data_IF_727802436793
#
_entry.id   IF_727802436793
#
_cell.length_a   1.000
_cell.length_b   1.000
_cell.length_c   1.000
_cell.angle_alpha   90.00
_cell.angle_beta   90.00
_cell.angle_gamma   90.00
#
_symmetry.space_group_name_H-M   'P 1'
#
loop_
_entity.id
_entity.type
_entity.pdbx_description
1 polymer ?
#
# COMPACT_ATOMS: atom_id res chain seq x y z
N UNK A 1 34.61 8.74 -17.74
CA UNK A 1 33.73 9.27 -16.78
C UNK A 1 32.90 8.64 -15.81
N UNK A 2 31.80 8.29 -16.74
CA UNK A 2 30.81 8.07 -15.56
C UNK A 2 30.68 6.66 -15.31
N UNK A 3 31.23 6.27 -15.70
CA UNK A 3 31.34 4.85 -15.34
C UNK A 3 32.54 4.49 -14.42
N UNK A 4 33.41 5.65 -14.50
CA UNK A 4 34.76 5.29 -13.59
C UNK A 4 34.16 6.54 -12.47
N UNK A 5 33.28 7.44 -12.38
CA UNK A 5 32.48 7.62 -10.78
C UNK A 5 31.51 6.40 -10.23
N UNK A 6 30.86 5.70 -10.83
CA UNK A 6 30.18 4.86 -10.50
C UNK A 6 31.33 3.61 -9.91
N UNK A 7 32.37 3.50 -10.48
CA UNK A 7 33.11 2.08 -9.51
C UNK A 7 33.58 2.99 -8.28
N UNK A 8 33.67 4.18 -8.45
CA UNK A 8 34.56 5.02 -7.06
C UNK A 8 33.64 4.80 -6.23
N UNK A 9 32.32 5.07 -6.24
CA UNK A 9 30.91 5.50 -5.25
C UNK A 9 30.65 3.73 -5.05
N UNK A 10 31.30 2.72 -5.58
CA UNK A 10 30.78 1.68 -5.56
C UNK A 10 29.60 0.92 -5.16
N UNK A 11 29.09 1.67 -6.62
CA UNK A 11 27.68 0.83 -6.88
C UNK A 11 28.05 0.39 -7.79
N UNK A 12 27.14 -0.90 -7.68
CA UNK A 12 27.22 -2.60 -8.44
C UNK A 12 25.70 -1.92 -9.69
N UNK A 13 26.30 -1.69 -11.25
CA UNK A 13 25.74 -1.05 -11.96
C UNK A 13 25.76 -0.89 -13.55
N UNK A 14 24.60 -0.41 -14.38
CA UNK A 14 25.12 -0.23 -15.35
C UNK A 14 24.91 1.25 -15.76
N UNK A 15 25.91 1.57 -16.54
CA UNK A 15 25.98 3.16 -17.18
C UNK A 15 25.31 3.00 -18.41
N UNK A 16 24.13 4.22 -18.72
CA UNK A 16 23.43 4.18 -20.32
C UNK A 16 23.37 5.78 -20.59
N UNK A 17 23.61 6.24 -21.74
CA UNK A 17 24.14 7.26 -22.35
C UNK A 17 22.77 7.48 -23.42
N UNK A 18 22.24 8.37 -23.14
CA UNK A 18 21.26 8.68 -24.46
C UNK A 18 21.05 10.43 -25.06
N UNK A 19 21.48 10.02 -26.31
CA UNK A 19 21.31 11.19 -26.66
C UNK A 19 20.20 11.76 -27.98
N UNK A 20 19.87 13.26 -27.54
CA UNK A 20 18.31 13.00 -28.23
C UNK A 20 18.16 14.52 -28.37
N UNK A 21 17.73 14.66 -29.49
CA UNK A 21 17.01 16.12 -29.43
C UNK A 21 16.36 17.13 -28.40
N UNK A 22 15.40 16.38 -28.22
CA UNK A 22 14.69 16.78 -26.95
C UNK A 22 14.60 16.51 -25.99
N UNK A 23 15.20 16.79 -24.71
CA UNK A 23 15.72 16.24 -23.35
C UNK A 23 14.10 15.58 -22.86
N UNK A 24 13.29 16.34 -23.18
CA UNK A 24 11.77 15.70 -22.34
C UNK A 24 11.77 14.11 -22.93
N UNK A 25 11.80 14.06 -24.66
CA UNK A 25 11.75 13.10 -24.80
C UNK A 25 12.54 11.92 -24.46
N UNK A 26 14.21 12.30 -24.58
CA UNK A 26 15.25 11.29 -23.68
C UNK A 26 15.02 10.71 -22.50
N UNK A 27 14.60 11.66 -21.47
CA UNK A 27 13.86 11.10 -20.05
C UNK A 27 12.80 10.03 -20.39
N UNK A 28 12.04 10.22 -21.30
CA UNK A 28 10.57 9.65 -22.03
C UNK A 28 11.58 8.23 -21.84
N UNK A 29 11.89 8.18 -22.98
CA UNK A 29 12.29 7.09 -23.49
C UNK A 29 13.18 6.32 -22.58
N UNK A 30 14.28 7.08 -21.88
CA UNK A 30 15.32 6.48 -20.56
C UNK A 30 14.13 5.63 -19.33
N UNK A 31 13.17 6.16 -19.07
CA UNK A 31 12.05 5.88 -18.20
C UNK A 31 10.98 4.36 -18.90
N UNK A 32 10.88 4.15 -20.07
CA UNK A 32 10.17 3.17 -20.54
C UNK A 32 10.89 2.32 -20.69
N UNK A 33 11.94 2.62 -21.91
CA UNK A 33 13.68 1.42 -22.47
C UNK A 33 14.48 1.10 -21.28
N UNK A 34 14.66 1.47 -20.64
CA UNK A 34 15.09 0.85 -19.65
C UNK A 34 15.33 -0.48 -18.87
N UNK A 35 16.07 -1.24 -19.12
CA UNK A 35 16.17 -2.46 -18.77
C UNK A 35 16.37 -3.48 -19.77
N UNK A 36 16.38 -5.03 -19.30
CA UNK A 36 16.63 -6.07 -20.38
C UNK A 36 15.55 -7.02 -19.94
N UNK A 37 14.45 -7.50 -20.74
CA UNK A 37 13.32 -8.43 -20.22
C UNK A 37 12.63 -8.01 -18.90
N UNK A 38 12.92 -9.16 -18.28
CA UNK A 38 12.26 -8.56 -16.58
C UNK A 38 13.27 -7.65 -15.74
N UNK A 39 14.43 -7.77 -16.15
CA UNK A 39 14.87 -6.98 -15.19
C UNK A 39 15.06 -5.20 -15.70
N UNK A 40 13.86 -5.05 -15.06
CA UNK A 40 12.71 -3.48 -15.33
C UNK A 40 13.65 -2.65 -14.08
N UNK A 41 14.28 -1.03 -13.71
CA UNK A 41 13.73 -0.43 -12.83
C UNK A 41 12.76 -0.54 -12.19
N UNK A 42 12.65 -0.29 -11.19
CA UNK A 42 10.88 -0.15 -10.45
C UNK A 42 10.89 1.12 -9.53
N UNK A 43 11.84 2.09 -9.42
CA UNK A 43 11.96 3.28 -8.57
C UNK A 43 13.42 4.47 -9.60
N UNK A 44 13.01 5.47 -9.79
CA UNK A 44 13.63 6.65 -10.51
C UNK A 44 14.13 7.54 -9.43
N UNK A 45 15.47 7.93 -9.54
CA UNK A 45 15.95 8.62 -8.71
C UNK A 45 16.29 10.14 -9.45
N UNK A 46 15.55 11.02 -9.12
CA UNK A 46 15.66 12.60 -9.94
C UNK A 46 15.92 13.44 -8.43
N UNK A 47 16.93 14.33 -9.67
CA UNK A 47 17.59 15.76 -8.56
C UNK A 47 16.23 16.54 -8.73
N UNK A 48 15.91 17.05 -7.43
CA UNK A 48 15.37 18.41 -7.02
C UNK A 48 15.68 19.35 -8.10
N UNK A 49 14.92 20.08 -9.02
CA UNK A 49 15.31 21.48 -9.33
C UNK A 49 15.47 22.76 -8.11
N UNK A 50 16.82 23.05 -8.14
CA UNK A 50 17.48 23.77 -6.84
C UNK A 50 17.26 25.34 -7.35
N UNK A 51 16.85 25.86 -8.96
CA UNK A 51 16.75 27.10 -9.06
C UNK A 51 15.46 27.38 -9.29
N UNK A 52 14.41 26.59 -8.96
CA UNK A 52 12.78 26.65 -9.89
C UNK A 52 12.33 28.11 -8.99
N UNK A 53 12.52 28.57 -7.86
CA UNK A 53 12.00 29.87 -7.59
C UNK A 53 13.00 31.09 -7.81
N UNK A 54 14.13 31.26 -8.64
CA UNK A 54 14.91 32.09 -8.17
C UNK A 54 14.76 32.80 -10.04
N UNK A 55 14.33 33.87 -10.05
CA UNK A 55 14.39 35.02 -11.28
C UNK A 55 16.11 35.13 -11.92
N UNK A 56 16.79 34.30 -12.38
CA UNK A 56 17.80 35.23 -13.18
C UNK A 56 17.66 35.36 -14.34
N UNK A 57 18.05 36.40 -14.89
CA UNK A 57 17.91 36.91 -16.50
C UNK A 57 18.29 35.98 -17.31
N UNK A 58 19.13 34.97 -16.89
CA UNK A 58 19.25 34.22 -18.17
C UNK A 58 18.79 32.45 -17.96
N UNK A 59 17.76 31.93 -16.74
CA UNK A 59 17.43 31.19 -16.61
C UNK A 59 15.84 31.56 -16.28
N UNK A 60 15.38 30.39 -16.67
CA UNK A 60 13.61 30.81 -16.78
C UNK A 60 13.39 29.65 -15.47
N UNK A 61 12.84 30.33 -14.55
CA UNK A 61 12.57 29.28 -13.33
C UNK A 61 11.11 28.48 -13.64
N UNK A 62 10.71 29.09 -14.26
CA UNK A 62 8.99 28.53 -14.78
C UNK A 62 9.35 27.18 -15.51
N UNK A 63 10.82 27.28 -16.39
CA UNK A 63 10.96 26.31 -17.52
C UNK A 63 11.62 25.29 -16.32
N UNK A 64 12.17 24.96 -16.06
CA UNK A 64 13.02 24.27 -14.75
C UNK A 64 11.86 23.15 -13.98
N UNK A 65 10.95 24.64 -13.21
CA UNK A 65 10.04 23.66 -12.71
C UNK A 65 8.53 22.97 -13.41
N UNK A 66 8.25 23.07 -14.64
CA UNK A 66 7.58 22.73 -15.48
C UNK A 66 8.36 21.38 -16.40
N UNK A 67 9.86 21.11 -16.63
CA UNK A 67 10.25 20.07 -16.70
C UNK A 67 10.23 18.99 -16.25
N UNK A 68 10.55 19.74 -14.57
CA UNK A 68 10.78 18.65 -12.86
C UNK A 68 9.08 18.02 -13.12
N UNK A 69 7.98 18.84 -13.23
CA UNK A 69 6.72 18.03 -13.14
C UNK A 69 6.19 17.24 -14.19
N UNK A 70 6.79 17.68 -15.51
CA UNK A 70 6.69 16.33 -16.78
C UNK A 70 7.25 15.40 -16.39
N UNK A 71 8.80 15.22 -15.93
CA UNK A 71 9.66 13.91 -15.38
C UNK A 71 8.27 13.44 -14.64
N UNK A 72 7.91 13.86 -13.58
CA UNK A 72 7.46 13.50 -12.72
C UNK A 72 5.77 12.59 -13.20
N UNK A 73 5.11 13.35 -13.67
CA UNK A 73 4.10 12.57 -14.44
C UNK A 73 4.61 11.54 -15.74
N UNK A 74 5.86 11.49 -15.94
CA UNK A 74 5.94 10.22 -17.19
C UNK A 74 6.31 9.11 -16.36
N UNK A 75 7.07 9.62 -15.08
CA UNK A 75 7.79 8.33 -14.06
C UNK A 75 5.93 7.49 -13.43
N UNK A 76 5.51 8.57 -13.13
CA UNK A 76 4.34 7.80 -12.40
C UNK A 76 3.07 7.30 -13.60
N UNK A 77 3.54 7.72 -15.08
CA UNK A 77 2.81 7.02 -16.23
C UNK A 77 3.27 5.52 -16.00
N UNK A 78 4.87 5.40 -16.18
CA UNK A 78 5.61 4.15 -15.99
C UNK A 78 5.37 3.07 -14.77
N UNK A 79 4.62 3.95 -13.68
CA UNK A 79 4.39 3.06 -12.67
C UNK A 79 5.61 2.86 -11.76
N UNK A 80 6.49 4.01 -11.73
CA UNK A 80 7.27 3.36 -10.82
C UNK A 80 7.48 4.13 -9.39
N UNK A 81 8.01 3.87 -8.61
CA UNK A 81 8.21 5.03 -7.56
C UNK A 81 9.22 5.68 -7.65
N UNK A 82 8.69 7.37 -6.83
CA UNK A 82 9.91 7.97 -7.29
C UNK A 82 10.84 8.46 -6.26
N UNK A 83 12.03 9.14 -6.09
CA UNK A 83 12.83 9.40 -5.23
C UNK A 83 13.20 10.50 -5.35
N UNK A 84 12.87 12.20 -4.51
CA UNK A 84 13.28 13.48 -5.18
C UNK A 84 15.00 13.59 -3.74
N UNK A 85 15.83 13.42 -3.90
CA UNK A 85 16.71 14.13 -3.07
C UNK A 85 16.97 15.72 -2.95
N UNK A 86 16.30 16.54 -1.82
CA UNK A 86 16.62 17.83 -1.80
C UNK A 86 17.93 17.78 -1.13
N UNK A 87 18.91 18.86 -1.86
CA UNK A 87 19.85 19.40 -1.28
C UNK A 87 20.74 17.90 -1.43
N UNK A 88 20.57 17.89 -2.62
CA UNK A 88 21.75 16.60 -2.79
C UNK A 88 23.16 16.55 -2.46
N UNK A 89 23.83 18.13 -2.63
CA UNK A 89 25.11 18.22 -2.23
C UNK A 89 25.01 18.56 -0.72
N UNK A 90 24.58 18.15 -0.09
CA UNK A 90 24.91 18.29 1.35
C UNK A 90 24.98 16.97 2.36
N UNK A 91 24.72 15.83 0.90
CA UNK A 91 24.67 14.16 1.40
C UNK A 91 25.96 14.00 1.69
N UNK A 92 26.17 13.26 2.91
CA UNK A 92 27.82 12.56 3.60
C UNK A 92 28.17 11.86 2.50
N UNK A 93 29.69 11.83 2.08
CA UNK A 93 30.40 10.71 1.71
C UNK A 93 30.37 9.91 2.98
N UNK A 94 30.26 8.61 1.46
CA UNK A 94 30.37 7.19 1.93
C UNK A 94 31.68 7.04 2.96
N UNK A 95 32.53 8.03 3.32
CA UNK A 95 33.78 7.61 4.23
C UNK A 95 33.29 7.93 5.92
N UNK A 96 32.37 9.20 5.85
CA UNK A 96 31.51 9.52 6.84
C UNK A 96 31.06 9.06 7.54
N UNK A 97 30.70 8.90 8.85
CA UNK A 97 29.49 8.01 9.64
C UNK A 97 29.19 8.89 10.46
N UNK A 98 28.07 9.28 10.37
CA UNK A 98 26.68 10.34 11.03
C UNK A 98 26.03 9.57 12.03
N UNK A 99 26.45 9.86 12.67
CA UNK A 99 25.34 9.85 14.55
C UNK A 99 24.36 11.07 14.40
N UNK A 100 23.15 10.54 14.08
CA UNK A 100 21.92 11.23 14.45
C UNK A 100 20.28 10.85 14.20
N UNK A 101 19.80 11.46 14.23
CA UNK A 101 18.12 10.76 13.51
C UNK A 101 17.69 10.73 12.42
N UNK A 102 16.99 9.76 12.23
CA UNK A 102 16.43 9.72 10.71
C UNK A 102 15.03 10.20 10.87
N UNK A 103 14.10 11.28 10.37
CA UNK A 103 12.74 11.38 10.77
C UNK A 103 12.03 10.69 9.48
N UNK A 104 10.69 10.48 9.93
CA UNK A 104 9.75 9.82 9.03
C UNK A 104 8.85 10.50 9.04
N UNK A 105 8.34 11.86 8.52
CA UNK A 105 6.87 12.24 8.44
C UNK A 105 5.72 11.25 7.75
N UNK A 106 5.52 10.55 8.40
CA UNK A 106 4.44 9.18 7.95
C UNK A 106 2.94 10.20 7.86
N UNK A 107 2.66 11.31 6.80
CA UNK A 107 1.85 11.99 6.19
C UNK A 107 0.52 11.08 5.64
N UNK A 108 0.88 10.48 4.63
CA UNK A 108 0.06 9.36 3.58
C UNK A 108 0.74 8.22 3.46
N UNK A 109 -0.63 6.92 3.33
CA UNK A 109 0.03 5.57 3.04
C UNK A 109 -0.07 5.68 1.68
N UNK A 110 1.82 5.41 1.87
CA UNK A 110 2.53 4.78 0.62
C UNK A 110 2.64 3.42 0.77
N UNK A 111 2.29 2.54 1.07
CA UNK A 111 2.10 1.11 1.34
C UNK A 111 3.51 0.83 1.75
N UNK A 112 4.25 1.03 2.70
CA UNK A 112 5.44 1.16 3.41
C UNK A 112 6.97 1.27 2.45
N UNK A 113 6.68 2.18 1.21
CA UNK A 113 8.13 2.55 0.82
C UNK A 113 8.79 3.67 1.83
N UNK A 114 7.61 4.31 2.67
CA UNK A 114 8.73 5.70 3.82
C UNK A 114 9.36 4.51 4.73
N UNK A 115 8.72 3.06 5.49
CA UNK A 115 9.36 2.38 6.09
C UNK A 115 10.57 1.70 5.76
N UNK A 116 10.57 1.43 4.32
CA UNK A 116 11.80 0.38 3.52
C UNK A 116 13.08 1.50 3.40
N UNK A 117 12.95 3.00 2.94
CA UNK A 117 13.77 3.60 2.77
C UNK A 117 14.61 3.61 3.68
N UNK A 118 14.53 3.71 5.23
CA UNK A 118 15.64 3.93 6.24
C UNK A 118 16.19 2.90 7.07
N UNK A 119 15.20 1.71 7.10
CA UNK A 119 15.61 0.41 6.88
C UNK A 119 16.25 -0.05 6.26
N UNK A 120 16.87 0.54 5.09
CA UNK A 120 18.21 0.55 4.21
C UNK A 120 19.05 1.22 3.92
N UNK A 121 18.65 2.12 4.59
CA UNK A 121 19.69 3.54 4.94
C UNK A 121 20.93 2.70 6.52
N UNK A 122 20.39 2.48 6.96
CA UNK A 122 20.66 1.76 8.41
C UNK A 122 21.55 0.68 8.22
N UNK A 123 21.71 -0.07 7.27
CA UNK A 123 22.23 -1.38 6.83
C UNK A 123 23.98 -0.44 6.55
N UNK A 124 24.06 0.33 5.64
CA UNK A 124 25.00 1.27 5.28
C UNK A 124 25.60 1.59 6.27
N UNK A 125 27.16 1.82 6.51
CA UNK A 125 28.40 2.30 7.38
C UNK A 125 28.20 3.79 7.81
N UNK A 126 27.37 4.34 7.14
CA UNK A 126 27.03 6.02 6.88
C UNK A 126 26.01 6.07 7.79
N UNK A 127 25.27 5.16 7.60
CA UNK A 127 24.15 5.98 8.54
C UNK A 127 23.83 4.42 9.70
N UNK A 128 24.54 3.78 9.88
CA UNK A 128 24.24 2.62 10.77
C UNK A 128 24.01 3.27 12.46
N UNK A 129 24.47 4.14 12.56
CA UNK A 129 24.49 4.60 13.81
C UNK A 129 23.49 5.91 14.41
N UNK A 130 22.82 5.82 13.50
CA UNK A 130 21.47 6.84 13.34
C UNK A 130 20.19 6.06 14.23
N UNK A 131 19.46 7.13 14.51
CA UNK A 131 18.14 6.31 15.55
C UNK A 131 16.91 6.72 14.73
N UNK A 132 15.88 5.68 14.49
CA UNK A 132 15.03 6.45 13.58
C UNK A 132 13.57 6.45 14.40
N UNK A 133 13.04 8.25 14.15
CA UNK A 133 12.09 8.58 14.27
C UNK A 133 10.63 8.80 13.86
N UNK A 134 9.65 7.89 13.68
CA UNK A 134 8.28 8.07 12.88
C UNK A 134 7.59 9.02 13.40
N UNK A 135 7.52 9.89 12.78
CA UNK A 135 6.00 10.96 13.30
C UNK A 135 4.98 10.39 12.24
N UNK A 136 3.89 10.26 12.76
CA UNK A 136 2.23 10.05 12.48
C UNK A 136 1.07 11.16 13.12
N UNK A 137 0.33 11.45 11.77
CA UNK A 137 -0.46 12.39 11.84
C UNK A 137 -2.04 11.84 12.37
N UNK A 138 -2.67 12.17 13.56
CA UNK A 138 -3.62 11.59 13.67
C UNK A 138 -4.39 12.67 13.85
N UNK A 139 -6.15 12.51 13.41
CA UNK A 139 -7.24 13.49 12.84
C UNK A 139 -7.87 13.58 14.04
N UNK A 140 -8.80 14.35 14.03
CA UNK A 140 -9.49 15.05 15.61
C UNK A 140 -10.31 13.77 15.65
N UNK A 141 -10.62 13.01 14.67
CA UNK A 141 -11.60 12.09 15.61
C UNK A 141 -11.04 10.67 15.59
N UNK A 142 -9.48 10.74 15.30
CA UNK A 142 -9.12 9.23 15.96
C UNK A 142 -8.14 9.39 16.98
N UNK A 143 -8.04 8.28 17.97
CA UNK A 143 -7.67 7.98 19.39
C UNK A 143 -6.03 7.61 18.74
N UNK A 144 -4.85 8.26 19.15
CA UNK A 144 -3.47 8.91 19.04
C UNK A 144 -2.66 7.39 19.68
N UNK A 145 -3.06 7.49 21.12
CA UNK A 145 -3.07 6.49 21.97
C UNK A 145 -2.93 4.90 20.88
N UNK A 146 -4.40 4.73 20.46
CA UNK A 146 -4.21 3.47 20.32
C UNK A 146 -3.50 3.08 18.99
N UNK A 147 -3.38 3.90 17.96
CA UNK A 147 -2.49 4.68 16.63
C UNK A 147 -1.31 4.39 16.79
N UNK A 148 -0.69 5.22 17.89
CA UNK A 148 0.39 4.48 18.41
C UNK A 148 0.89 2.89 18.79
N UNK A 149 -0.17 2.51 19.66
CA UNK A 149 0.13 1.23 19.59
C UNK A 149 -0.37 0.42 18.83
N UNK A 150 -0.83 0.83 17.59
CA UNK A 150 -1.16 -0.55 16.50
C UNK A 150 0.21 -0.05 15.50
N UNK A 151 0.89 1.48 15.63
CA UNK A 151 2.44 1.62 14.49
C UNK A 151 3.19 0.72 15.48
N UNK A 152 3.35 0.69 16.58
CA UNK A 152 4.71 0.15 17.69
C UNK A 152 4.86 -1.55 17.18
N UNK A 153 3.46 -1.84 17.47
CA UNK A 153 3.07 -3.18 17.14
C UNK A 153 3.53 -3.59 15.72
N UNK A 154 3.44 -2.80 15.04
CA UNK A 154 3.47 -2.84 13.09
C UNK A 154 4.92 -3.06 13.04
N UNK A 155 5.75 -1.96 13.93
CA UNK A 155 6.93 -2.30 13.33
C UNK A 155 7.80 -3.45 14.22
N UNK A 156 7.28 -3.60 15.31
CA UNK A 156 7.65 -4.78 16.42
C UNK A 156 7.83 -6.12 15.44
N UNK A 157 6.82 -6.29 14.15
CA UNK A 157 6.36 -7.31 13.42
C UNK A 157 7.38 -7.26 12.18
N UNK A 158 7.88 -6.13 11.88
CA UNK A 158 8.97 -5.99 10.45
C UNK A 158 10.53 -6.01 11.26
N UNK A 159 10.50 -5.88 12.21
CA UNK A 159 12.28 -5.78 13.13
C UNK A 159 12.69 -4.79 13.03
N UNK A 160 11.81 -3.19 12.88
CA UNK A 160 12.34 -1.47 12.70
C UNK A 160 12.38 -1.20 13.81
N UNK A 161 13.44 -1.40 14.56
CA UNK A 161 13.73 -0.31 15.77
C UNK A 161 13.54 1.04 15.45
N UNK A 162 11.93 1.86 15.54
CA UNK A 162 12.05 3.44 15.56
C UNK A 162 10.99 3.82 16.61
N UNK A 163 11.30 5.12 16.84
CA UNK A 163 10.70 5.81 18.16
C UNK A 163 9.53 6.21 17.45
N UNK A 164 8.12 6.14 17.85
CA UNK A 164 7.23 6.30 17.55
C UNK A 164 5.90 7.66 18.26
N UNK A 165 6.31 8.79 17.10
CA UNK A 165 5.18 10.12 17.89
C UNK A 165 4.47 10.11 17.40
N UNK A 166 3.24 10.54 17.94
CA UNK A 166 1.94 10.56 17.32
C UNK A 166 1.61 11.76 17.71
N UNK A 167 1.26 13.16 16.47
CA UNK A 167 0.93 14.34 16.90
C UNK A 167 -0.57 14.38 15.85
N UNK A 168 -1.07 15.59 16.59
CA UNK A 168 -2.57 16.07 16.65
C UNK A 168 -2.65 17.28 15.62
N UNK A 169 -2.98 17.23 14.32
CA UNK A 169 -3.08 18.00 13.64
C UNK A 169 -4.50 18.48 13.48
N UNK A 170 -4.96 19.85 12.98
CA UNK A 170 -6.21 20.11 12.30
C UNK A 170 -6.73 19.88 10.80
N UNK A 171 -7.57 19.30 10.90
CA UNK A 171 -8.13 18.77 9.35
C UNK A 171 -7.86 19.21 8.35
N UNK A 172 -8.06 20.45 8.74
CA UNK A 172 -8.20 21.71 7.21
C UNK A 172 -6.66 22.00 6.84
N UNK A 173 -5.51 21.32 7.87
CA UNK A 173 -4.21 21.34 7.01
C UNK A 173 -3.65 20.24 6.45
N UNK A 174 -4.62 18.92 6.33
CA UNK A 174 -4.09 17.64 5.55
C UNK A 174 -4.62 17.41 4.57
N UNK A 175 -6.05 18.08 4.28
CA UNK A 175 -7.23 17.60 3.94
C UNK A 175 -6.83 17.29 2.18
N UNK A 176 -6.06 18.41 1.64
CA UNK A 176 -5.77 17.90 0.02
C UNK A 176 -4.49 17.16 -0.08
N UNK A 177 -3.88 16.53 0.81
CA UNK A 177 -3.02 15.65 0.60
C UNK A 177 -3.55 13.77 0.76
N UNK A 178 -4.45 13.92 1.79
CA UNK A 178 -5.46 12.73 2.14
C UNK A 178 -6.34 13.04 1.14
N UNK A 179 -7.44 13.63 0.77
CA UNK A 179 -8.29 13.45 0.12
C UNK A 179 -8.33 12.54 -1.52
N UNK A 180 -7.64 13.29 -2.42
CA UNK A 180 -7.48 12.46 -3.45
C UNK A 180 -7.07 11.25 -3.71
N UNK A 181 -5.95 10.59 -2.26
CA UNK A 181 -5.18 9.60 -2.38
C UNK A 181 -6.51 8.64 -1.70
N UNK A 182 -6.68 8.88 -0.69
CA UNK A 182 -8.43 7.97 -0.23
C UNK A 182 -9.07 7.92 -0.99
N UNK A 183 -9.43 8.52 -2.15
CA UNK A 183 -10.24 8.48 -3.22
C UNK A 183 -10.06 7.39 -4.15
N UNK A 184 -8.32 7.32 -4.74
CA UNK A 184 -7.59 6.45 -5.34
C UNK A 184 -8.14 5.16 -4.95
N UNK A 185 -7.44 5.11 -3.56
CA UNK A 185 -7.53 3.98 -2.63
C UNK A 185 -8.66 3.33 -2.66
N UNK A 186 -9.80 3.91 -1.99
CA UNK A 186 -11.38 3.54 -2.22
C UNK A 186 -11.46 2.57 -3.54
N UNK A 187 -11.23 3.64 -4.67
CA UNK A 187 -11.42 2.58 -5.81
C UNK A 187 -10.96 1.45 -5.76
N UNK A 188 -9.55 1.20 -5.43
CA UNK A 188 -8.67 0.12 -5.50
C UNK A 188 -9.30 -0.59 -4.82
N UNK A 189 -9.52 -0.59 -3.64
CA UNK A 189 -10.01 -1.77 -2.88
C UNK A 189 -11.96 -2.25 -3.31
N UNK A 190 -12.08 -1.08 -3.65
CA UNK A 190 -13.74 -1.50 -4.36
C UNK A 190 -13.63 -2.64 -5.58
N UNK A 191 -12.12 -1.93 -6.46
CA UNK A 191 -12.19 -2.95 -7.49
C UNK A 191 -11.70 -4.09 -7.02
N UNK A 192 -10.78 -4.11 -5.99
CA UNK A 192 -10.47 -5.45 -5.48
C UNK A 192 -11.58 -6.35 -5.29
N UNK A 193 -12.41 -5.67 -4.27
CA UNK A 193 -13.75 -6.33 -3.83
C UNK A 193 -14.58 -6.96 -4.90
N UNK A 194 -14.56 -6.08 -6.08
CA UNK A 194 -15.27 -6.27 -7.40
C UNK A 194 -14.58 -7.78 -8.05
N UNK A 195 -13.55 -8.17 -7.93
CA UNK A 195 -12.82 -8.86 -8.74
C UNK A 195 -12.62 -10.28 -7.55
N UNK A 196 -12.95 -10.19 -6.31
CA UNK A 196 -12.93 -11.33 -5.77
C UNK A 196 -14.37 -11.96 -5.35
N UNK A 197 -15.13 -10.58 -6.17
CA UNK A 197 -16.82 -11.28 -5.76
C UNK A 197 -17.26 -11.87 -7.31
N UNK A 198 -16.51 -11.63 -8.44
CA UNK A 198 -16.42 -12.35 -9.78
C UNK A 198 -15.46 -13.55 -9.81
N UNK A 199 -14.30 -13.97 -9.05
CA UNK A 199 -14.03 -14.84 -8.90
C UNK A 199 -14.49 -16.04 -8.10
N UNK A 200 -15.22 -15.54 -7.24
CA UNK A 200 -16.04 -16.75 -6.40
C UNK A 200 -17.79 -16.97 -7.55
N UNK A 201 -17.96 -16.02 -8.35
CA UNK A 201 -18.84 -15.92 -9.36
C UNK A 201 -18.64 -17.16 -10.21
N UNK A 202 -17.51 -16.91 -10.58
CA UNK A 202 -16.90 -17.79 -11.84
C UNK A 202 -16.81 -19.31 -11.08
N UNK A 203 -15.95 -19.11 -10.13
CA UNK A 203 -16.29 -20.79 -9.05
C UNK A 203 -17.31 -21.48 -9.06
N UNK A 204 -17.95 -21.02 -8.37
CA UNK A 204 -20.32 -20.84 -8.39
C UNK A 204 -20.39 -21.62 -9.77
N UNK A 205 -20.15 -20.73 -11.07
CA UNK A 205 -20.52 -21.01 -12.02
C UNK A 205 -19.81 -22.30 -12.79
N UNK A 206 -18.72 -22.57 -12.62
CA UNK A 206 -17.49 -23.80 -12.84
C UNK A 206 -18.21 -24.97 -11.96
N UNK A 207 -18.39 -24.76 -11.01
CA UNK A 207 -18.93 -25.72 -10.51
C UNK A 207 -20.46 -26.28 -10.21
N UNK A 208 -21.21 -25.60 -10.66
CA UNK A 208 -22.24 -25.55 -11.18
C UNK A 208 -22.75 -26.60 -12.81
N UNK A 209 -21.79 -25.90 -13.31
CA UNK A 209 -21.21 -26.41 -14.70
C UNK A 209 -20.85 -27.54 -14.71
N UNK A 210 -19.73 -27.97 -13.69
CA UNK A 210 -19.43 -29.80 -13.72
C UNK A 210 -20.39 -30.52 -13.29
N UNK A 211 -21.47 -30.16 -11.81
CA UNK A 211 -22.39 -30.94 -11.92
C UNK A 211 -23.72 -30.87 -12.59
N UNK A 212 -23.66 -29.81 -13.72
CA UNK A 212 -24.44 -30.42 -14.94
C UNK A 212 -24.04 -30.89 -16.20
N UNK A 213 -22.40 -31.03 -16.29
CA UNK A 213 -21.93 -32.16 -17.20
C UNK A 213 -21.92 -33.69 -16.45
N UNK A 214 -22.05 -34.01 -14.97
CA UNK A 214 -22.18 -34.86 -14.32
C UNK A 214 -23.47 -35.11 -14.33
N UNK A 215 -24.48 -34.74 -14.17
CA UNK A 215 -25.84 -35.29 -14.55
C UNK A 215 -26.27 -35.41 -15.51
N UNK A 216 -25.53 -35.09 -17.05
CA UNK A 216 -25.56 -35.41 -18.56
C UNK A 216 -24.94 -36.54 -18.29
N UNK A 217 -23.35 -36.32 -18.26
CA UNK A 217 -23.36 -37.77 -18.32
C UNK A 217 -23.82 -39.62 -17.66
N UNK A 218 -24.46 -39.01 -16.68
CA UNK A 218 -24.98 -40.06 -15.80
C UNK A 218 -26.19 -40.61 -16.39
N UNK A 219 -26.76 -39.64 -17.41
CA UNK A 219 -28.31 -39.98 -18.23
C UNK A 219 -27.56 -40.67 -19.37
N UNK A 220 -26.32 -40.84 -19.85
CA UNK A 220 -26.10 -41.35 -21.04
C UNK A 220 -26.01 -42.43 -20.75
N UNK A 221 -25.15 -42.85 -19.61
CA UNK A 221 -24.84 -44.43 -19.10
C UNK A 221 -25.89 -45.46 -18.87
N UNK A 222 -27.28 -45.20 -19.06
CA UNK A 222 -28.18 -46.10 -18.98
C UNK A 222 -28.02 -47.12 -19.90
N UNK A 223 -27.06 -47.56 -20.83
CA UNK A 223 -26.90 -48.40 -21.97
C UNK A 223 -25.27 -49.28 -21.52
N UNK A 224 -25.40 -49.67 -20.56
CA UNK A 224 -24.38 -51.07 -20.63
C UNK A 224 -22.77 -50.79 -20.63
N UNK A 225 -21.94 -51.00 -19.65
CA UNK A 225 -21.37 -52.75 -19.70
C UNK A 225 -20.62 -52.40 -18.12
N UNK A 226 -20.26 -53.34 -17.38
CA UNK A 226 -19.85 -53.57 -16.21
C UNK A 226 -17.86 -53.60 -16.94
N UNK A 227 -17.28 -52.92 -15.90
CA UNK A 227 -15.78 -53.53 -15.59
C UNK A 227 -14.96 -52.63 -14.34
N UNK A 228 -14.94 -53.35 -13.55
CA UNK A 228 -14.21 -53.38 -12.52
C UNK A 228 -12.42 -52.51 -12.87
N UNK A 229 -12.58 -51.11 -12.28
CA UNK A 229 -11.10 -51.10 -11.53
C UNK A 229 -10.87 -50.21 -10.18
N UNK A 230 -10.82 -50.96 -9.55
CA UNK A 230 -9.88 -50.66 -8.55
C UNK A 230 -9.99 -49.30 -7.81
N UNK A 231 -10.39 -49.58 -6.32
CA UNK A 231 -10.27 -49.28 -5.20
C UNK A 231 -8.74 -48.66 -4.86
N UNK A 232 -8.54 -47.79 -4.23
CA UNK A 232 -7.59 -47.33 -2.82
C UNK A 232 -8.55 -45.89 -2.50
N UNK A 233 -9.18 -46.28 -1.18
CA UNK A 233 -8.70 -45.79 0.02
C UNK A 233 -7.57 -45.16 0.28
N UNK A 234 -8.37 -43.99 1.62
CA UNK A 234 -9.10 -43.67 2.25
C UNK A 234 -8.53 -43.14 3.51
N UNK A 235 -9.14 -42.29 4.04
CA UNK A 235 -8.87 -41.50 5.58
C UNK A 235 -7.91 -40.52 5.93
N UNK A 236 -8.31 -39.49 6.37
CA UNK A 236 -9.02 -38.91 7.54
C UNK A 236 -9.55 -37.57 7.28
N UNK A 237 -11.01 -37.67 7.64
CA UNK A 237 -11.75 -36.87 9.24
C UNK A 237 -11.13 -35.51 9.24
N UNK A 238 -11.44 -34.66 10.15
CA UNK A 238 -12.79 -34.18 10.88
C UNK A 238 -13.22 -33.06 10.61
N UNK A 239 -14.39 -32.71 10.92
CA UNK A 239 -14.74 -31.62 11.35
C UNK A 239 -14.94 -30.19 11.10
N UNK A 240 -16.24 -29.28 10.92
CA UNK A 240 -16.93 -29.12 12.23
C UNK A 240 -17.82 -27.92 10.97
N UNK A 241 -19.40 -27.86 11.75
CA UNK A 241 -20.31 -26.94 11.39
C UNK A 241 -20.41 -25.81 11.83
N UNK A 242 -21.18 -24.79 11.55
CA UNK A 242 -22.65 -24.96 12.06
C UNK A 242 -23.59 -24.36 11.04
N UNK A 243 -24.95 -25.48 11.17
CA UNK A 243 -26.14 -25.18 10.73
C UNK A 243 -26.98 -23.73 10.88
N UNK A 244 -28.00 -23.48 10.44
CA UNK A 244 -29.37 -22.29 10.53
C UNK A 244 -29.82 -23.29 11.37
N UNK A 245 -30.60 -22.57 11.50
CA UNK A 245 -31.98 -22.74 12.43
C UNK A 245 -33.23 -22.82 11.79
N UNK A 246 -34.28 -23.76 11.92
CA UNK A 246 -35.50 -24.11 11.64
C UNK A 246 -36.62 -23.62 12.75
N UNK A 247 -37.41 -23.13 12.48
CA UNK A 247 -38.98 -22.83 13.36
C UNK A 247 -39.47 -24.27 13.73
N UNK A 248 -39.95 -25.04 14.95
CA UNK A 248 -41.38 -24.85 14.88
C UNK A 248 -42.07 -24.73 16.32
N UNK A 249 -43.44 -24.13 15.98
CA UNK A 249 -44.19 -24.09 17.59
C UNK A 249 -44.64 -25.53 17.86
N UNK A 250 -44.67 -25.34 19.23
CA UNK A 250 -46.44 -25.44 20.04
C UNK A 250 -46.37 -25.22 21.14
N UNK A 251 -47.61 -23.72 21.49
CA UNK A 251 -48.79 -23.91 21.77
C UNK A 251 -48.91 -23.96 23.77
N UNK A 252 -49.68 -23.14 24.22
CA UNK A 252 -50.21 -22.99 25.41
C UNK A 252 -49.76 -22.03 26.23
N UNK A 253 -49.95 -21.28 26.83
CA UNK A 253 -51.28 -20.60 27.15
C UNK A 253 -51.21 -19.92 28.56
N UNK A 254 -52.27 -19.16 29.05
CA UNK A 254 -52.65 -18.26 30.38
C UNK A 254 -51.95 -17.15 31.20
N UNK A 255 -52.70 -16.32 31.35
CA UNK A 255 -52.55 -15.57 32.66
C UNK A 255 -51.49 -14.17 32.64
N UNK A 256 -52.02 -12.89 32.17
CA UNK A 256 -52.81 -11.71 33.18
C UNK A 256 -51.30 -11.65 34.36
N UNK A 257 -51.37 -10.34 34.24
CA UNK A 257 -51.63 -9.45 34.72
C UNK A 257 -50.37 -7.88 34.84
N UNK A 258 -51.11 -6.79 34.56
CA UNK A 258 -50.50 -5.44 34.97
C UNK A 258 -48.85 -5.33 35.76
N UNK A 259 -48.27 -4.35 35.13
CA UNK A 259 -48.80 -3.37 34.80
C UNK A 259 -47.55 -1.97 34.94
N UNK A 260 -47.41 -0.44 34.00
CA UNK A 260 -47.29 0.26 34.57
C UNK A 260 -45.97 0.51 34.72
N UNK A 261 -45.41 1.48 33.41
CA UNK A 261 -44.53 2.86 33.83
C UNK A 261 -43.64 2.91 34.74
N UNK A 262 -42.48 3.07 33.60
CA UNK A 262 -41.69 4.62 33.76
C UNK A 262 -40.80 4.96 32.72
N UNK A 263 -41.09 6.29 32.33
CA UNK A 263 -40.49 7.13 31.05
C UNK A 263 -39.67 7.41 32.41
N UNK A 264 -38.46 8.08 31.70
CA UNK A 264 -37.73 9.36 32.41
C UNK A 264 -36.89 10.27 31.09
N UNK A 265 -37.47 11.56 30.80
CA UNK A 265 -36.44 12.51 29.88
C UNK A 265 -35.65 12.55 30.85
N UNK A 266 -34.32 13.21 30.12
CA UNK A 266 -32.99 13.82 30.75
C UNK A 266 -33.06 15.55 29.83
N UNK A 267 -33.14 16.53 30.86
CA UNK A 267 -33.40 17.59 30.85
C UNK A 267 -32.02 18.86 30.58
N UNK A 268 -31.96 19.91 29.68
CA UNK A 268 -31.02 20.38 30.16
C UNK A 268 -30.57 21.10 31.14
N UNK A 269 -29.56 21.89 31.25
CA UNK A 269 -28.78 22.79 32.13
C UNK A 269 -28.48 23.10 33.77
N UNK A 270 -26.98 22.83 33.83
CA UNK A 270 -26.52 24.51 34.80
C UNK A 270 -25.14 24.24 34.98
N UNK A 271 -24.35 24.68 34.78
CA UNK A 271 -23.97 25.97 35.09
C UNK A 271 -22.34 25.34 35.74
N UNK A 272 -20.94 26.00 35.50
CA UNK A 272 -20.24 26.80 35.69
C UNK A 272 -19.22 26.80 34.67
#
# INVERSE_FOLDING_TARGET
>A
ELQDAVKESRIRGFCDVLVTEHFMQGISHLIQTSGLGGLRHNSVVCAWPEHWSVSNENQNPMKEASLFAQTVRTISAANCAILVPKYASNFPTCSERLNGTIDIYWVVNDGGLLMLIPFLLIKNKTWKNTTVRLFTFAQTDENPILMKKDLERFLYHLRIEAQVNVMEIDSTEIEPYVYQRTMKMEERVKMLKEMRKNEKITDIQATMDEAVLERKYSRVDGMGVNNNIRRRSSNLEQQQQPEQPENNNNERQITKNMGTTNKVRFSEHSVE
#
